data_IF_189064562600
#
_entry.id   IF_189064562600
#
_cell.length_a   1.000
_cell.length_b   1.000
_cell.length_c   1.000
_cell.angle_alpha   90.00
_cell.angle_beta   90.00
_cell.angle_gamma   90.00
#
_symmetry.space_group_name_H-M   'P 1'
#
loop_
_entity.id
_entity.type
_entity.pdbx_description
1 polymer ?
#
# COMPACT_ATOMS: atom_id res chain seq x y z
N UNK A 1 9.65 -6.42 10.42
CA UNK A 1 9.36 -5.40 9.22
C UNK A 1 10.69 -4.96 9.24
N UNK A 2 10.89 -4.52 7.73
CA UNK A 2 12.13 -3.38 7.59
C UNK A 2 12.05 -2.47 7.97
N UNK A 3 12.45 -1.46 8.12
CA UNK A 3 12.79 0.18 8.65
C UNK A 3 11.84 0.70 7.80
N UNK A 4 12.80 0.65 6.24
CA UNK A 4 12.13 1.30 4.98
C UNK A 4 10.72 1.06 4.61
N UNK A 5 10.16 -0.12 4.50
CA UNK A 5 9.23 -0.64 4.40
C UNK A 5 8.20 -0.23 5.51
N UNK A 6 8.21 0.48 6.71
CA UNK A 6 7.90 0.95 7.78
C UNK A 6 7.67 1.73 7.62
N UNK A 7 8.24 3.14 6.92
CA UNK A 7 8.48 4.18 6.80
C UNK A 7 7.96 4.46 5.49
N UNK A 8 7.47 3.64 4.34
CA UNK A 8 7.05 3.59 3.37
C UNK A 8 5.46 3.60 3.62
N UNK A 9 4.88 2.06 4.12
CA UNK A 9 3.53 2.67 5.02
C UNK A 9 3.41 3.13 5.56
N UNK A 10 4.03 4.29 6.64
CA UNK A 10 3.54 5.23 7.04
C UNK A 10 2.86 6.41 5.59
N UNK A 11 3.78 6.60 5.25
CA UNK A 11 3.24 7.73 3.70
C UNK A 11 2.26 7.23 3.39
N UNK A 12 2.01 6.23 3.01
CA UNK A 12 0.71 5.29 2.24
C UNK A 12 -0.18 5.40 2.96
N UNK A 13 -0.02 5.48 4.07
CA UNK A 13 -1.47 5.60 5.04
C UNK A 13 -1.68 7.13 5.17
N UNK A 14 -0.79 8.28 5.16
CA UNK A 14 -1.16 9.66 4.87
C UNK A 14 -1.59 9.72 3.75
N UNK A 15 -1.23 8.91 2.43
CA UNK A 15 -1.70 9.34 1.41
C UNK A 15 -3.03 8.89 1.15
N UNK A 16 -3.08 7.89 1.45
CA UNK A 16 -4.94 7.25 1.38
C UNK A 16 -5.67 8.24 2.16
N UNK A 17 -5.52 8.82 3.13
CA UNK A 17 -6.01 9.62 3.76
C UNK A 17 -6.75 11.29 3.39
N UNK A 18 -5.17 11.60 2.74
CA UNK A 18 -4.87 13.19 2.43
C UNK A 18 -5.44 13.46 0.71
N UNK A 19 -5.59 12.29 0.24
CA UNK A 19 -5.23 12.49 -1.75
C UNK A 19 -7.05 12.59 -1.89
N UNK A 20 -7.18 13.64 -1.79
CA UNK A 20 -8.31 14.38 -2.76
C UNK A 20 -8.03 14.37 -4.29
N UNK A 21 -6.72 14.27 -4.54
CA UNK A 21 -6.54 13.72 -6.38
C UNK A 21 -6.71 12.32 -6.55
N UNK A 22 -6.78 11.41 -5.49
CA UNK A 22 -6.85 10.25 -6.06
C UNK A 22 -8.58 9.83 -6.63
N UNK A 23 -8.19 9.55 -7.68
CA UNK A 23 -9.82 8.37 -7.96
C UNK A 23 -10.13 7.34 -7.63
N UNK A 24 -9.28 6.76 -6.26
CA UNK A 24 -9.67 5.22 -5.82
C UNK A 24 -10.86 6.30 -4.72
N UNK A 25 -11.94 5.76 -4.52
CA UNK A 25 -13.16 6.14 -3.86
C UNK A 25 -13.09 6.08 -2.89
N UNK A 26 -13.12 7.22 -1.37
CA UNK A 26 -13.02 7.47 -0.26
C UNK A 26 -13.20 6.03 0.58
N UNK A 27 -13.95 5.51 0.49
CA UNK A 27 -14.26 4.21 1.41
C UNK A 27 -13.63 3.04 1.06
N UNK A 28 -12.66 2.89 -0.42
CA UNK A 28 -11.60 2.35 -0.71
C UNK A 28 -10.36 2.66 0.31
N UNK A 29 -10.18 4.09 0.30
CA UNK A 29 -8.74 4.70 0.17
C UNK A 29 -9.18 4.28 2.30
N UNK A 30 -9.85 4.72 3.17
CA UNK A 30 -9.98 4.46 4.10
C UNK A 30 -9.25 2.76 4.60
N UNK A 31 -10.21 1.84 3.77
CA UNK A 31 -9.69 0.81 3.80
C UNK A 31 -8.26 0.11 3.47
N UNK A 32 -7.79 0.99 2.63
CA UNK A 32 -6.22 1.07 2.69
C UNK A 32 -5.57 1.93 3.79
N UNK A 33 -5.76 2.89 4.50
CA UNK A 33 -5.43 3.18 6.03
C UNK A 33 -5.66 2.32 6.86
N UNK A 34 -6.79 1.49 7.00
CA UNK A 34 -6.94 0.55 8.40
C UNK A 34 -6.18 -0.83 8.08
N UNK A 35 -6.01 -1.36 6.68
CA UNK A 35 -5.17 -2.16 6.59
C UNK A 35 -3.43 -1.75 7.37
N UNK A 36 -2.89 -1.36 6.59
CA UNK A 36 -1.92 -0.33 6.38
C UNK A 36 -1.93 -0.34 7.74
N UNK A 37 -2.29 0.19 8.95
CA UNK A 37 -2.21 1.02 10.20
C UNK A 37 -2.22 -0.74 10.72
N UNK A 38 -2.94 -1.76 10.54
CA UNK A 38 -2.98 -3.09 11.41
C UNK A 38 -1.43 -3.63 10.81
N UNK A 39 -1.16 -3.51 9.67
CA UNK A 39 -0.29 -4.43 9.42
C UNK A 39 1.63 -3.28 10.14
N UNK A 40 1.60 -2.39 10.08
CA UNK A 40 2.06 -1.45 10.92
C UNK A 40 1.78 -1.81 12.80
N UNK A 41 1.08 -1.87 13.31
CA UNK A 41 0.48 -2.48 14.58
C UNK A 41 1.43 -3.84 14.72
N UNK A 42 1.06 -4.52 13.87
CA UNK A 42 1.03 -6.26 13.96
C UNK A 42 3.05 -6.30 13.71
N UNK A 43 3.73 -5.11 13.28
CA UNK A 43 4.75 -5.24 13.04
C UNK A 43 5.02 -6.62 11.70
N UNK A 44 4.42 -6.34 11.05
CA UNK A 44 3.88 -7.66 10.06
C UNK A 44 5.16 -8.03 8.85
N UNK A 45 5.66 -9.20 8.79
CA UNK A 45 6.48 -9.57 7.76
C UNK A 45 6.53 -8.66 6.41
N UNK A 46 7.80 -8.57 6.15
CA UNK A 46 8.04 -8.08 4.40
C UNK A 46 7.38 -8.59 3.90
N UNK A 47 7.09 -10.04 3.34
CA UNK A 47 6.25 -11.11 2.69
C UNK A 47 4.86 -10.59 2.91
N UNK A 48 4.34 -10.85 4.62
CA UNK A 48 3.05 -10.51 4.69
C UNK A 48 2.17 -8.90 4.10
N UNK A 49 3.06 -8.29 3.92
CA UNK A 49 2.96 -6.74 3.73
C UNK A 49 2.63 -6.80 2.00
N UNK A 50 3.77 -7.29 1.12
CA UNK A 50 3.60 -7.29 -0.17
C UNK A 50 2.22 -8.68 -0.50
N UNK A 51 2.16 -9.55 0.40
CA UNK A 51 0.85 -10.24 0.03
C UNK A 51 -0.38 -9.38 0.03
N UNK A 52 -0.13 -8.69 1.11
CA UNK A 52 -1.14 -7.49 1.46
C UNK A 52 -1.81 -6.29 0.46
N UNK A 53 -0.72 -5.54 0.22
CA UNK A 53 -0.47 -4.58 -0.88
C UNK A 53 -0.73 -5.05 -2.03
N UNK A 54 -0.74 -6.33 -2.45
CA UNK A 54 -1.18 -6.64 -3.80
C UNK A 54 -1.98 -7.57 -3.86
N UNK A 55 -2.74 -7.48 -2.99
CA UNK A 55 -4.06 -8.27 -2.48
C UNK A 55 -5.08 -7.12 -2.78
N UNK A 56 -4.84 -5.72 -2.21
CA UNK A 56 -5.52 -4.66 -2.09
C UNK A 56 -5.29 -4.04 -3.26
N UNK A 57 -4.39 -3.86 -4.28
CA UNK A 57 -4.21 -3.15 -5.16
C UNK A 57 -4.88 -4.13 -6.33
N UNK A 58 -5.07 -5.26 -6.26
CA UNK A 58 -6.25 -5.82 -7.48
C UNK A 58 -7.68 -5.63 -6.91
N UNK A 59 -8.01 -5.54 -5.52
CA UNK A 59 -9.40 -5.55 -5.23
C UNK A 59 -9.53 -3.95 -5.88
N UNK A 60 -8.78 -2.52 -5.74
CA UNK A 60 -9.40 -1.58 -5.80
C UNK A 60 -9.06 -1.36 -7.48
N UNK A 61 -8.24 -2.28 -8.16
CA UNK A 61 -8.09 -1.99 -9.56
C UNK A 61 -10.06 -2.71 -10.02
N UNK A 62 -10.09 -3.61 -9.28
CA UNK A 62 -11.31 -4.55 -9.54
C UNK A 62 -12.27 -3.37 -9.45
N UNK A 63 -12.75 -2.97 -8.47
CA UNK A 63 -13.59 -2.19 -7.97
C UNK A 63 -13.74 -1.16 -8.76
N UNK A 64 -12.81 0.01 -9.08
CA UNK A 64 -12.75 1.44 -8.95
C UNK A 64 -12.11 1.65 -11.01
N UNK A 65 -11.46 0.59 -11.18
CA UNK A 65 -10.57 0.75 -12.12
C UNK A 65 -9.73 1.83 -12.15
N UNK A 66 -8.87 2.69 -11.34
CA UNK A 66 -8.59 4.01 -11.25
C UNK A 66 -7.12 4.02 -12.54
N UNK A 67 -6.60 5.23 -12.34
CA UNK A 67 -5.78 5.13 -13.76
C UNK A 67 -4.82 4.59 -13.40
N UNK A 68 -3.28 3.92 -14.46
CA UNK A 68 -2.16 3.36 -13.71
C UNK A 68 -1.24 4.64 -13.01
N UNK A 69 -1.34 5.82 -13.35
CA UNK A 69 -0.34 6.92 -12.71
C UNK A 69 -1.91 7.52 -11.61
N UNK A 70 -2.52 6.86 -10.85
CA UNK A 70 -3.12 7.70 -9.61
C UNK A 70 -2.33 7.88 -8.66
N UNK A 71 -1.63 8.68 -7.85
CA UNK A 71 -0.64 8.49 -6.57
C UNK A 71 -1.14 7.35 -5.52
N UNK A 72 -2.41 7.37 -5.54
CA UNK A 72 -2.16 5.88 -4.36
C UNK A 72 -1.61 4.95 -5.00
N UNK A 73 -2.44 4.74 -5.95
CA UNK A 73 -1.35 3.32 -6.77
C UNK A 73 -0.41 3.09 -6.95
N UNK A 74 0.32 4.19 -7.29
CA UNK A 74 1.65 4.18 -7.84
C UNK A 74 2.45 3.84 -6.23
N UNK A 75 1.97 4.36 -5.31
CA UNK A 75 2.83 4.30 -4.27
C UNK A 75 2.71 2.83 -3.60
N UNK A 76 1.52 1.94 -3.82
CA UNK A 76 1.45 1.02 -3.39
C UNK A 76 2.13 -0.41 -4.03
N UNK A 77 2.21 0.28 -5.70
CA UNK A 77 2.92 -0.73 -6.46
C UNK A 77 4.91 -0.43 -5.89
N UNK A 78 5.15 1.03 -5.84
CA UNK A 78 6.27 1.20 -5.41
C UNK A 78 6.94 0.40 -4.18
N UNK A 79 5.99 0.05 -2.79
CA UNK A 79 6.20 -0.55 -2.05
C UNK A 79 6.53 -2.24 -2.40
N UNK A 80 5.22 -2.56 -3.42
CA UNK A 80 5.32 -3.99 -3.33
C UNK A 80 7.12 -4.58 -3.88
N UNK A 81 7.49 -3.43 -4.81
CA UNK A 81 8.46 -3.55 -5.79
C UNK A 81 9.88 -3.37 -4.81
N UNK A 82 9.91 -2.48 -4.03
CA UNK A 82 10.84 -2.26 -2.44
C UNK A 82 11.11 -3.65 -1.80
N UNK A 83 10.11 -4.14 -1.75
CA UNK A 83 10.11 -5.48 -0.64
C UNK A 83 11.10 -6.88 -1.67
N UNK A 84 10.70 -6.89 -2.69
CA UNK A 84 10.53 -7.60 -3.71
C UNK A 84 12.50 -7.73 -3.82
N UNK A 85 12.36 -6.28 -4.00
CA UNK A 85 13.89 -6.14 -4.45
C UNK A 85 14.97 -6.42 -3.00
N UNK A 86 14.14 -5.85 -1.83
CA UNK A 86 15.07 -6.07 -0.30
C UNK A 86 15.59 -8.06 -0.18
N UNK A 87 13.80 -8.49 -0.47
CA UNK A 87 13.84 -9.87 -0.43
C UNK A 87 15.17 -10.88 -1.21
N UNK A 88 15.57 -10.27 -2.88
CA UNK A 88 16.35 -11.01 -3.10
C UNK A 88 18.15 -10.46 -2.82
N UNK A 89 17.85 -9.97 -2.02
CA UNK A 89 19.70 -9.19 -1.40
C UNK A 89 19.82 -10.36 -0.24
N UNK A 90 18.71 -11.34 0.44
CA UNK A 90 19.29 -11.92 1.50
C UNK A 90 19.14 -13.35 0.82
#
# INVERSE_FOLDING_TARGET
>A
MDRAIYDALKRLKVAANGSDDSEVPEWLRERVTENVSKLIEENASNRKVAEKLTGGLRAIMDASSPSDDDPLICQMISIIEVIELVSNEE
#
